data_IF_320288779105
#
_entry.id   IF_320288779105
#
_cell.length_a   1.000
_cell.length_b   1.000
_cell.length_c   1.000
_cell.angle_alpha   90.00
_cell.angle_beta   90.00
_cell.angle_gamma   90.00
#
_symmetry.space_group_name_H-M   'P 1'
#
loop_
_entity.id
_entity.type
_entity.pdbx_description
1 polymer ?
#
# COMPACT_ATOMS: atom_id res chain seq x y z
N UNK A 1 1.60 -25.51 17.50
CA UNK A 1 1.82 -24.64 16.30
C UNK A 1 3.27 -24.34 15.84
N UNK A 2 3.70 -23.09 16.34
CA UNK A 2 5.14 -22.74 15.90
C UNK A 2 6.10 -23.91 15.16
N UNK A 3 6.55 -25.01 15.94
CA UNK A 3 7.37 -25.86 15.74
C UNK A 3 6.82 -26.52 14.68
N UNK A 4 5.28 -27.23 14.41
CA UNK A 4 4.90 -27.69 13.25
C UNK A 4 4.96 -26.67 12.12
N UNK A 5 4.75 -25.39 12.04
CA UNK A 5 4.83 -24.46 10.92
C UNK A 5 6.18 -24.14 10.75
N UNK A 6 6.84 -24.61 11.22
CA UNK A 6 8.61 -24.68 10.90
C UNK A 6 9.18 -26.37 10.23
N UNK A 7 8.32 -27.27 11.32
CA UNK A 7 8.55 -27.97 10.08
C UNK A 7 8.31 -28.30 8.65
N UNK A 8 6.63 -27.50 8.82
CA UNK A 8 5.98 -27.68 7.22
C UNK A 8 6.82 -26.76 6.47
N UNK A 9 6.95 -25.28 6.70
CA UNK A 9 8.41 -24.40 5.79
C UNK A 9 9.74 -25.36 5.21
N UNK A 10 9.91 -25.89 6.42
CA UNK A 10 11.28 -26.67 6.04
C UNK A 10 10.62 -27.90 4.51
N UNK A 11 9.56 -28.31 4.73
CA UNK A 11 9.14 -29.34 4.33
C UNK A 11 9.16 -28.51 2.52
N UNK A 12 8.04 -27.66 2.75
CA UNK A 12 7.82 -27.32 1.31
C UNK A 12 8.63 -25.88 0.76
N UNK A 13 9.32 -25.52 1.73
CA UNK A 13 10.98 -25.02 0.67
C UNK A 13 11.77 -26.09 -0.08
N UNK A 14 11.86 -27.36 0.05
CA UNK A 14 12.48 -27.90 -0.46
C UNK A 14 11.56 -28.56 -1.39
N UNK A 15 9.99 -28.61 -1.67
CA UNK A 15 9.48 -28.80 -2.27
C UNK A 15 9.13 -28.08 -3.35
N UNK A 16 8.80 -26.55 -2.93
CA UNK A 16 9.01 -25.63 -4.05
C UNK A 16 10.54 -25.39 -4.61
N UNK A 17 11.36 -25.49 -4.21
CA UNK A 17 12.70 -25.75 -4.81
C UNK A 17 13.06 -26.69 -6.09
N UNK A 18 12.91 -27.70 -5.91
CA UNK A 18 12.39 -28.72 -6.79
C UNK A 18 11.60 -28.58 -7.94
N UNK A 19 10.70 -27.49 -7.66
CA UNK A 19 10.04 -27.42 -8.80
C UNK A 19 9.80 -25.87 -9.24
N UNK A 20 11.38 -25.06 -8.93
CA UNK A 20 11.82 -24.13 -9.66
C UNK A 20 13.36 -24.04 -9.97
N UNK A 21 13.97 -24.99 -10.66
CA UNK A 21 15.20 -25.26 -10.73
C UNK A 21 15.43 -24.02 -12.08
N UNK A 22 14.60 -23.80 -12.85
CA UNK A 22 15.31 -22.85 -13.89
C UNK A 22 14.97 -21.49 -13.28
N UNK A 23 14.06 -21.21 -12.62
CA UNK A 23 14.20 -19.48 -11.77
C UNK A 23 15.75 -19.32 -10.85
N UNK A 24 15.74 -20.26 -9.92
CA UNK A 24 16.86 -20.81 -9.30
C UNK A 24 18.16 -20.95 -10.02
N UNK A 25 18.55 -20.97 -11.21
CA UNK A 25 19.07 -20.78 -12.36
C UNK A 25 19.61 -19.54 -12.56
N UNK A 26 18.43 -18.75 -13.01
CA UNK A 26 18.65 -17.40 -13.54
C UNK A 26 18.75 -17.15 -12.39
N UNK A 27 18.66 -17.09 -11.19
CA UNK A 27 19.71 -16.20 -10.03
C UNK A 27 20.66 -15.95 -9.53
N UNK A 28 21.00 -17.28 -9.73
CA UNK A 28 22.23 -17.51 -9.74
C UNK A 28 23.14 -16.43 -10.81
N UNK A 29 22.86 -16.71 -12.25
CA UNK A 29 23.82 -15.76 -13.26
C UNK A 29 23.11 -14.24 -12.51
N UNK A 30 21.94 -14.06 -12.34
CA UNK A 30 21.37 -12.68 -11.99
C UNK A 30 22.38 -12.13 -11.12
N UNK A 31 22.98 -12.52 -10.10
CA UNK A 31 23.54 -12.83 -8.96
C UNK A 31 24.96 -11.46 -9.05
N UNK A 32 25.51 -11.84 -10.58
CA UNK A 32 26.87 -11.26 -11.47
C UNK A 32 26.03 -10.12 -11.59
N UNK A 33 25.21 -9.64 -11.35
CA UNK A 33 24.59 -8.35 -12.35
C UNK A 33 23.37 -7.13 -11.21
N UNK A 34 23.47 -8.22 -10.31
CA UNK A 34 22.12 -7.43 -9.68
C UNK A 34 22.66 -7.91 -8.14
N UNK A 35 22.94 -7.25 -6.86
CA UNK A 35 22.38 -7.78 -5.66
C UNK A 35 21.14 -8.76 -5.35
N UNK A 36 21.71 -9.62 -4.92
CA UNK A 36 20.62 -10.97 -4.68
C UNK A 36 20.21 -11.41 -5.85
N UNK A 37 20.34 -10.86 -6.71
CA UNK A 37 20.10 -11.56 -7.88
C UNK A 37 18.13 -10.98 -8.54
N UNK A 38 17.81 -9.77 -8.12
CA UNK A 38 16.88 -9.10 -8.08
C UNK A 38 16.94 -7.64 -8.51
N UNK A 39 15.94 -7.18 -9.36
CA UNK A 39 16.44 -5.45 -9.59
C UNK A 39 16.12 -4.61 -8.58
N UNK A 40 15.01 -5.08 -7.39
CA UNK A 40 14.83 -4.51 -6.05
C UNK A 40 14.82 -5.79 -5.20
N UNK A 41 15.37 -4.84 -3.82
CA UNK A 41 15.41 -5.75 -2.87
C UNK A 41 14.23 -6.45 -2.08
N UNK A 42 12.92 -5.94 -2.69
CA UNK A 42 11.77 -7.06 -1.77
C UNK A 42 11.27 -7.78 -2.48
N UNK A 43 12.13 -8.08 -3.37
CA UNK A 43 11.59 -8.89 -4.53
C UNK A 43 12.17 -10.36 -3.70
N UNK A 44 13.03 -10.12 -2.78
CA UNK A 44 13.73 -11.43 -1.98
C UNK A 44 13.32 -11.06 -0.31
N UNK A 45 13.20 -9.95 0.09
CA UNK A 45 13.05 -9.59 1.47
C UNK A 45 11.81 -9.97 1.94
N UNK A 46 10.65 -9.64 1.37
CA UNK A 46 9.61 -9.94 1.34
C UNK A 46 8.87 -10.93 0.91
N UNK A 47 9.31 -11.76 0.02
CA UNK A 47 8.83 -13.76 -0.57
C UNK A 47 9.42 -14.41 0.96
N UNK A 48 10.35 -14.15 1.42
CA UNK A 48 10.73 -15.30 2.70
C UNK A 48 10.97 -16.62 2.25
N UNK A 49 10.69 -16.98 0.77
CA UNK A 49 11.21 -18.45 -0.06
C UNK A 49 11.96 -18.12 -1.05
N UNK A 50 12.59 -18.89 -1.63
CA UNK A 50 12.89 -18.11 -3.07
C UNK A 50 12.34 -17.79 -4.04
N UNK A 51 12.75 -16.21 -4.76
CA UNK A 51 11.74 -15.82 -5.56
C UNK A 51 11.21 -16.56 -6.79
N UNK A 52 10.78 -16.93 -7.50
CA UNK A 52 10.85 -17.21 -8.77
C UNK A 52 10.72 -16.17 -9.84
N UNK A 53 11.09 -16.22 -11.24
CA UNK A 53 10.86 -15.64 -12.47
C UNK A 53 9.55 -15.67 -13.12
N UNK A 54 8.35 -14.69 -12.86
CA UNK A 54 7.81 -14.48 -13.65
C UNK A 54 7.48 -14.29 -15.08
N UNK A 55 6.94 -14.57 -15.57
CA UNK A 55 7.15 -14.69 -17.09
C UNK A 55 5.92 -14.24 -17.87
N UNK A 56 4.94 -14.40 -17.42
CA UNK A 56 3.45 -13.74 -17.88
C UNK A 56 2.25 -13.77 -17.08
N UNK A 57 1.43 -12.49 -17.20
CA UNK A 57 0.32 -13.29 -16.07
C UNK A 57 -1.08 -12.34 -17.29
N UNK A 58 -1.86 -12.89 -16.89
CA UNK A 58 -3.25 -12.61 -16.99
C UNK A 58 -4.53 -12.96 -15.99
N UNK A 59 -5.35 -11.78 -16.00
CA UNK A 59 -6.34 -11.96 -15.18
C UNK A 59 -5.97 -12.19 -14.10
N UNK A 60 -6.10 -12.89 -13.01
CA UNK A 60 -6.47 -13.44 -11.54
C UNK A 60 -4.69 -14.17 -11.48
N UNK A 61 -4.23 -14.34 -12.43
CA UNK A 61 -2.90 -15.65 -12.74
C UNK A 61 -1.85 -15.16 -13.47
N UNK A 62 -0.56 -15.42 -12.24
CA UNK A 62 0.59 -15.43 -13.50
C UNK A 62 1.56 -16.79 -13.54
N UNK A 63 2.62 -16.83 -14.21
CA UNK A 63 3.51 -18.10 -14.65
C UNK A 63 4.92 -17.49 -14.46
N UNK A 64 5.67 -18.48 -13.62
CA UNK A 64 6.77 -18.56 -13.60
C UNK A 64 7.63 -18.79 -15.10
N UNK A 65 9.09 -18.87 -14.69
CA UNK A 65 9.98 -19.44 -15.91
C UNK A 65 9.87 -21.30 -16.20
N UNK A 66 9.73 -21.72 -14.79
CA UNK A 66 9.63 -22.98 -14.55
C UNK A 66 8.38 -23.57 -15.42
N UNK A 67 7.31 -22.75 -15.57
CA UNK A 67 6.23 -23.14 -16.15
C UNK A 67 4.91 -23.25 -15.10
N UNK A 68 5.31 -23.06 -13.34
CA UNK A 68 4.09 -23.33 -12.87
C UNK A 68 3.31 -21.72 -12.97
N UNK A 69 1.70 -22.63 -12.85
CA UNK A 69 0.68 -21.28 -12.72
C UNK A 69 0.60 -21.22 -11.07
N UNK A 70 -0.04 -19.71 -10.90
CA UNK A 70 0.00 -19.25 -9.76
C UNK A 70 -1.66 -18.68 -9.37
N UNK A 71 -2.01 -18.68 -9.19
CA UNK A 71 -3.33 -17.87 -8.49
C UNK A 71 -3.08 -17.24 -7.56
N UNK A 72 -2.99 -15.40 -8.17
CA UNK A 72 -2.64 -14.19 -7.15
C UNK A 72 -3.72 -13.45 -6.65
N UNK A 73 -3.37 -13.43 -5.25
CA UNK A 73 -3.80 -12.77 -3.98
C UNK A 73 -2.87 -12.11 -3.28
N UNK A 74 -1.37 -11.58 -3.93
CA UNK A 74 -0.53 -10.67 -3.43
C UNK A 74 -1.17 -9.49 -3.99
N UNK A 75 -1.75 -9.81 -5.61
CA UNK A 75 -1.77 -8.81 -6.42
C UNK A 75 -0.87 -7.64 -6.65
N UNK A 76 0.15 -8.36 -6.66
CA UNK A 76 2.13 -7.88 -6.40
C UNK A 76 1.88 -6.43 -5.55
N UNK A 77 1.42 -6.46 -4.53
CA UNK A 77 0.92 -5.35 -3.39
C UNK A 77 0.09 -4.46 -4.05
N UNK A 78 -0.90 -5.05 -4.02
CA UNK A 78 -1.77 -3.67 -4.61
C UNK A 78 -1.59 -3.36 -6.17
N UNK A 79 -0.94 -2.99 -6.38
CA UNK A 79 0.06 -2.56 -8.46
C UNK A 79 -0.77 -3.72 -9.28
N UNK A 80 -1.15 -4.69 -8.93
CA UNK A 80 -1.79 -5.40 -9.80
C UNK A 80 -3.52 -5.59 -9.50
N UNK A 81 -4.22 -4.35 -8.43
CA UNK A 81 -5.27 -4.67 -8.25
C UNK A 81 -6.58 -4.85 -9.75
N UNK A 82 -5.95 -4.05 -10.83
CA UNK A 82 -6.79 -4.45 -11.92
C UNK A 82 -6.79 -6.13 -12.56
N UNK A 83 -5.94 -6.89 -12.19
CA UNK A 83 -5.47 -7.93 -13.08
C UNK A 83 -4.61 -8.06 -13.70
N UNK A 84 -3.59 -9.09 -13.98
CA UNK A 84 -2.95 -9.24 -15.20
C UNK A 84 -3.32 -8.39 -16.38
N UNK A 85 -2.48 -7.90 -16.96
CA UNK A 85 -3.33 -7.91 -19.02
C UNK A 85 -4.55 -7.63 -18.67
N UNK A 86 -4.79 -6.45 -18.21
CA UNK A 86 -6.52 -5.80 -18.03
C UNK A 86 -5.84 -5.10 -19.53
N UNK A 87 -7.57 -5.79 -20.41
CA UNK A 87 -7.54 -5.26 -21.96
C UNK A 87 -7.73 -3.98 -22.25
N UNK A 88 -8.47 -3.51 -21.01
CA UNK A 88 -9.07 -1.61 -21.22
C UNK A 88 -7.66 -0.85 -20.88
N UNK A 89 -6.71 -1.60 -20.13
CA UNK A 89 -5.26 -0.92 -20.03
C UNK A 89 -4.49 -1.02 -20.76
N UNK A 90 -4.08 -2.42 -21.25
CA UNK A 90 -3.31 -2.94 -22.24
C UNK A 90 -3.94 -2.06 -23.33
N UNK A 91 -4.81 -1.53 -24.22
CA UNK A 91 -5.22 -1.32 -25.22
C UNK A 91 -4.66 0.14 -25.27
N UNK A 92 -5.42 0.82 -23.97
CA UNK A 92 -4.58 2.34 -23.76
C UNK A 92 -3.15 2.68 -24.02
N UNK A 93 -2.76 1.40 -23.27
CA UNK A 93 -1.25 1.74 -23.44
C UNK A 93 -0.36 0.98 -24.95
N UNK A 94 -1.01 0.41 -25.59
CA UNK A 94 -0.44 -0.41 -26.61
C UNK A 94 -0.79 1.29 -27.88
N UNK A 95 -1.88 2.08 -27.67
CA UNK A 95 -2.50 2.75 -28.66
C UNK A 95 -1.74 4.11 -28.12
N UNK A 96 -1.24 4.62 -26.49
CA UNK A 96 -0.34 6.07 -26.61
C UNK A 96 1.42 5.68 -26.92
N UNK A 97 1.64 4.08 -26.86
CA UNK A 97 2.73 3.80 -26.93
C UNK A 97 2.76 4.14 -28.75
N UNK A 98 1.75 4.28 -29.41
CA UNK A 98 1.89 4.69 -31.01
C UNK A 98 1.84 5.79 -30.72
N UNK A 99 1.74 7.11 -29.94
CA UNK A 99 1.59 8.15 -30.68
C UNK A 99 2.72 9.39 -29.63
N UNK A 100 3.72 8.00 -28.49
CA UNK A 100 4.57 9.09 -28.03
C UNK A 100 4.32 8.47 -26.41
N UNK A 101 5.58 7.96 -25.52
CA UNK A 101 5.26 7.96 -24.21
C UNK A 101 5.18 9.17 -23.36
N UNK A 102 6.11 10.05 -23.96
CA UNK A 102 6.43 11.41 -22.78
C UNK A 102 6.71 12.89 -23.81
N UNK A 103 6.19 13.64 -23.19
CA UNK A 103 6.56 14.92 -23.75
C UNK A 103 7.25 15.96 -23.42
N UNK A 104 6.99 15.99 -21.65
CA UNK A 104 7.15 17.15 -21.20
C UNK A 104 5.86 18.04 -20.82
N UNK A 105 4.52 18.05 -21.96
CA UNK A 105 4.01 18.87 -21.73
C UNK A 105 2.63 17.96 -21.15
N UNK A 106 1.61 18.81 -21.01
CA UNK A 106 0.16 18.20 -20.80
C UNK A 106 -0.60 17.40 -21.80
N UNK A 107 -1.25 16.73 -21.37
CA UNK A 107 -1.63 16.00 -22.48
C UNK A 107 -3.44 16.07 -21.98
N UNK A 108 -3.96 16.03 -22.87
CA UNK A 108 -5.85 15.38 -22.67
C UNK A 108 -6.14 14.55 -22.02
N UNK A 109 -5.74 13.53 -21.53
CA UNK A 109 -6.30 12.50 -20.40
C UNK A 109 -5.39 12.93 -18.85
N UNK A 110 -4.49 13.85 -19.08
CA UNK A 110 -4.24 14.54 -17.58
C UNK A 110 -5.95 14.81 -16.82
N UNK A 111 -6.28 15.68 -17.92
CA UNK A 111 -7.70 16.49 -17.23
C UNK A 111 -8.79 15.43 -16.96
N UNK A 112 -8.96 14.12 -18.03
CA UNK A 112 -9.90 13.02 -17.77
C UNK A 112 -9.71 12.18 -16.65
N UNK A 113 -7.90 12.47 -16.17
CA UNK A 113 -7.96 11.51 -14.53
C UNK A 113 -7.95 12.21 -13.64
N UNK A 114 -7.87 13.65 -13.88
CA UNK A 114 -7.88 14.28 -12.70
C UNK A 114 -9.91 14.12 -11.98
N UNK A 115 -10.25 14.39 -13.23
CA UNK A 115 -11.95 14.50 -13.22
C UNK A 115 -12.40 12.87 -12.25
N UNK A 116 -12.33 11.53 -12.87
CA UNK A 116 -11.97 10.46 -12.56
C UNK A 116 -11.44 10.27 -10.74
N UNK A 117 -10.42 10.80 -10.71
CA UNK A 117 -9.67 11.00 -9.53
C UNK A 117 -10.98 11.92 -8.47
N UNK A 118 -11.27 12.96 -8.60
CA UNK A 118 -12.36 13.46 -8.35
C UNK A 118 -13.40 12.97 -7.84
N UNK A 119 -13.97 12.36 -8.88
CA UNK A 119 -15.27 11.57 -8.50
C UNK A 119 -15.07 10.54 -7.10
N UNK A 120 -14.14 9.91 -7.85
CA UNK A 120 -13.54 8.53 -6.83
C UNK A 120 -13.03 9.05 -4.86
N UNK A 121 -12.42 10.01 -5.07
CA UNK A 121 -11.68 10.67 -3.85
C UNK A 121 -12.17 12.06 -3.44
N UNK A 122 -12.80 12.65 -4.07
CA UNK A 122 -13.74 14.11 -3.34
C UNK A 122 -12.67 15.53 -3.63
N UNK A 123 -11.74 15.51 -3.41
CA UNK A 123 -10.63 16.47 -3.99
C UNK A 123 -10.65 17.46 -5.08
N UNK A 124 -10.86 18.71 -5.78
CA UNK A 124 -10.92 19.08 -6.60
C UNK A 124 -9.97 19.18 -7.49
N UNK A 125 -8.50 19.07 -6.91
CA UNK A 125 -7.02 19.66 -7.86
C UNK A 125 -6.52 18.09 -7.17
N UNK A 126 -5.42 18.20 -8.70
CA UNK A 126 -4.90 16.85 -8.78
C UNK A 126 -3.35 17.17 -9.07
N UNK A 127 -2.53 17.02 -8.48
CA UNK A 127 -0.84 16.49 -9.15
C UNK A 127 -0.48 15.01 -9.06
N UNK A 128 0.31 14.48 -10.33
CA UNK A 128 0.96 13.63 -10.47
C UNK A 128 2.33 13.43 -10.48
N UNK A 129 3.04 12.09 -9.67
CA UNK A 129 4.12 11.94 -9.54
C UNK A 129 4.36 10.18 -9.87
N UNK A 130 5.63 9.92 -9.90
CA UNK A 130 6.29 8.55 -10.73
C UNK A 130 5.70 7.88 -9.70
N UNK A 131 5.99 7.49 -7.91
CA UNK A 131 5.21 6.78 -6.86
C UNK A 131 4.26 7.51 -5.76
N UNK A 132 3.41 6.64 -4.87
CA UNK A 132 3.49 7.43 -3.44
C UNK A 132 4.16 7.66 -2.49
N UNK A 133 5.19 7.74 -2.78
CA UNK A 133 6.52 7.89 -2.00
C UNK A 133 7.05 9.33 -2.19
N UNK A 134 6.88 9.84 -3.68
CA UNK A 134 6.78 11.04 -4.15
C UNK A 134 5.68 12.22 -4.09
N UNK A 135 4.52 11.13 -4.09
CA UNK A 135 3.14 11.69 -3.74
C UNK A 135 3.05 12.30 -2.37
N UNK A 136 3.37 11.67 -1.27
CA UNK A 136 4.08 11.62 0.02
C UNK A 136 4.82 13.52 0.15
N UNK A 137 6.08 13.11 -0.63
CA UNK A 137 7.17 13.89 -0.72
C UNK A 137 6.39 15.03 -1.03
N UNK A 138 5.72 15.63 -1.85
CA UNK A 138 5.24 16.70 -2.52
C UNK A 138 4.06 16.99 -1.35
N UNK A 139 3.24 16.31 -0.95
CA UNK A 139 1.99 16.47 -0.06
C UNK A 139 2.73 17.12 1.54
N UNK A 140 3.74 16.56 1.88
CA UNK A 140 4.65 17.15 3.48
C UNK A 140 5.13 18.78 3.00
N UNK A 141 5.96 18.89 1.34
CA UNK A 141 6.27 19.64 1.63
C UNK A 141 5.13 21.23 0.78
N UNK A 142 4.14 20.78 0.78
CA UNK A 142 2.95 21.75 0.53
C UNK A 142 2.46 21.87 1.72
N UNK A 143 1.87 20.99 2.48
CA UNK A 143 2.11 21.17 3.76
C UNK A 143 2.80 22.23 4.80
N UNK A 144 3.92 22.34 4.76
CA UNK A 144 5.39 22.67 5.85
C UNK A 144 4.75 24.42 4.98
N UNK A 145 4.61 24.61 3.72
CA UNK A 145 4.54 25.98 3.09
C UNK A 145 2.97 26.41 3.37
N UNK A 146 2.14 25.77 3.58
CA UNK A 146 0.97 26.36 3.39
C UNK A 146 0.93 26.41 5.07
N UNK A 147 1.27 25.98 6.06
CA UNK A 147 0.82 26.01 7.74
C UNK A 147 2.13 27.32 8.13
N UNK A 148 3.29 27.21 7.25
CA UNK A 148 4.68 27.63 8.29
C UNK A 148 5.06 26.85 9.18
N UNK A 149 4.86 25.72 9.45
CA UNK A 149 5.06 24.79 10.48
C UNK A 149 6.05 23.56 9.80
N UNK A 150 6.85 23.05 10.49
CA UNK A 150 7.55 22.57 10.15
C UNK A 150 7.57 20.35 10.79
N UNK A 151 6.54 20.35 11.95
CA UNK A 151 6.44 18.74 12.64
C UNK A 151 4.90 18.09 11.61
N UNK A 152 5.98 17.09 11.97
CA UNK A 152 4.47 16.09 10.84
C UNK A 152 4.46 14.91 11.78
N UNK A 153 3.05 14.61 12.53
CA UNK A 153 2.56 13.54 13.18
C UNK A 153 2.39 12.31 11.99
N UNK A 154 3.06 11.06 12.26
CA UNK A 154 2.51 9.50 11.47
C UNK A 154 2.22 8.30 12.89
N UNK A 155 1.87 7.49 12.19
CA UNK A 155 1.48 6.44 13.51
C UNK A 155 2.58 5.12 12.95
N UNK A 156 2.37 4.90 14.79
CA UNK A 156 2.94 3.24 14.15
C UNK A 156 2.17 2.07 13.80
N UNK A 157 3.21 0.97 12.97
CA UNK A 157 2.45 0.15 11.98
C UNK A 157 2.17 0.24 10.59
N UNK A 158 2.56 1.84 10.28
CA UNK A 158 2.49 2.65 8.90
C UNK A 158 3.54 2.48 8.10
N UNK A 159 3.23 2.16 6.61
CA UNK A 159 4.18 2.49 5.22
C UNK A 159 3.83 3.58 4.94
N UNK A 160 4.49 4.82 4.33
CA UNK A 160 4.10 5.64 3.31
C UNK A 160 5.43 5.77 2.01
N UNK A 161 5.95 4.70 2.37
CA UNK A 161 6.53 4.54 0.94
C UNK A 161 8.43 5.45 1.11
N UNK A 162 9.08 5.22 0.26
CA UNK A 162 10.45 5.57 0.54
C UNK A 162 10.91 7.22 0.68
N UNK A 163 10.50 7.51 1.73
CA UNK A 163 10.42 8.78 2.26
C UNK A 163 11.48 9.52 3.05
N UNK A 164 12.62 9.60 4.00
CA UNK A 164 13.22 9.32 5.22
C UNK A 164 12.86 10.27 6.05
N UNK A 165 12.07 10.87 5.64
CA UNK A 165 11.53 12.09 6.95
C UNK A 165 10.09 11.40 7.66
N UNK A 166 9.73 10.08 7.10
CA UNK A 166 8.22 8.89 7.26
C UNK A 166 9.00 7.81 7.54
N UNK A 167 10.00 7.14 7.73
CA UNK A 167 10.59 6.16 7.74
C UNK A 167 11.38 6.23 9.36
N UNK A 168 10.20 6.52 10.22
CA UNK A 168 10.98 6.38 11.92
C UNK A 168 9.13 5.50 12.41
N UNK A 169 9.84 4.73 13.35
CA UNK A 169 8.78 4.71 14.19
C UNK A 169 9.12 4.53 16.23
N UNK A 170 8.15 4.42 16.67
CA UNK A 170 8.47 4.50 18.14
C UNK A 170 9.11 3.64 18.53
N UNK A 171 9.69 3.81 19.54
CA UNK A 171 10.86 2.42 20.06
C UNK A 171 9.83 2.16 20.39
N UNK A 172 9.84 0.21 19.97
CA UNK A 172 9.55 -0.69 20.16
C UNK A 172 10.62 -1.43 21.59
N UNK A 173 10.47 -1.46 22.70
CA UNK A 173 11.22 -1.72 23.48
C UNK A 173 10.44 -3.17 24.02
N UNK A 174 10.47 -4.24 23.63
CA UNK A 174 9.94 -5.26 24.22
C UNK A 174 10.26 -5.94 25.33
N UNK A 175 11.49 -5.07 25.69
CA UNK A 175 12.13 -5.91 26.57
C UNK A 175 11.91 -5.02 28.19
N UNK A 176 11.36 -3.96 28.38
CA UNK A 176 11.35 -3.27 29.76
C UNK A 176 9.28 -3.05 29.85
N UNK A 177 9.03 -2.93 28.99
CA UNK A 177 7.30 -2.76 29.32
C UNK A 177 7.23 -1.07 29.75
N UNK A 178 8.16 -0.71 29.60
CA UNK A 178 8.10 0.77 29.54
C UNK A 178 8.24 1.56 28.38
N UNK A 179 7.24 2.28 27.82
CA UNK A 179 7.43 2.97 26.51
C UNK A 179 8.00 3.97 26.75
N UNK A 180 9.62 3.58 26.37
CA UNK A 180 10.54 4.87 26.02
C UNK A 180 10.45 5.13 24.90
N UNK A 181 9.96 7.14 25.21
CA UNK A 181 9.70 7.67 24.02
C UNK A 181 10.91 8.03 23.24
N UNK A 182 11.45 7.14 22.47
CA UNK A 182 12.66 7.29 21.55
C UNK A 182 11.73 7.10 20.22
N UNK A 183 12.23 8.12 19.04
CA UNK A 183 12.39 7.38 17.51
C UNK A 183 13.11 6.08 17.42
N UNK A 184 12.89 5.42 16.56
CA UNK A 184 13.56 3.98 16.18
C UNK A 184 13.73 4.78 14.31
N UNK A 185 14.87 4.48 13.56
CA UNK A 185 15.02 4.29 12.16
C UNK A 185 14.18 3.02 11.95
N UNK A 186 13.49 3.09 10.74
CA UNK A 186 12.60 1.73 10.22
C UNK A 186 13.80 1.49 9.07
N UNK A 187 14.78 1.89 8.90
CA UNK A 187 15.82 1.74 7.93
C UNK A 187 17.11 2.03 8.08
N UNK A 188 18.52 0.94 7.59
CA UNK A 188 19.45 1.42 7.87
C UNK A 188 19.77 2.65 6.92
N UNK A 189 20.57 3.64 6.98
CA UNK A 189 21.01 4.61 6.40
C UNK A 189 20.51 5.76 6.44
N UNK A 190 19.63 6.02 7.31
CA UNK A 190 18.59 7.20 7.37
C UNK A 190 19.40 8.45 8.15
N UNK A 191 19.46 9.83 7.80
CA UNK A 191 20.00 10.81 8.55
C UNK A 191 19.15 10.76 9.85
N UNK A 192 20.29 11.26 11.08
CA UNK A 192 19.13 10.63 11.86
C UNK A 192 18.62 12.18 12.22
N UNK A 193 18.58 13.30 11.84
CA UNK A 193 18.20 14.90 11.57
C UNK A 193 17.13 14.87 10.59
N UNK A 194 16.98 13.83 9.99
CA UNK A 194 15.70 13.63 9.13
C UNK A 194 14.48 13.47 9.65
N UNK A 195 14.58 12.50 11.22
CA UNK A 195 13.52 12.47 11.87
C UNK A 195 13.24 13.29 13.01
N UNK A 196 13.88 14.34 13.03
CA UNK A 196 13.74 15.32 14.00
C UNK A 196 12.09 16.32 14.12
N UNK A 197 11.96 16.43 13.21
CA UNK A 197 10.60 17.11 13.17
C UNK A 197 9.25 15.76 12.98
N UNK A 198 9.34 14.77 13.15
CA UNK A 198 8.43 13.16 12.98
C UNK A 198 8.40 13.20 14.83
N UNK A 199 6.72 13.14 14.63
CA UNK A 199 5.75 12.53 15.99
C UNK A 199 5.78 11.68 15.63
N UNK A 200 5.10 10.15 16.20
CA UNK A 200 4.89 8.97 16.15
C UNK A 200 4.13 8.84 17.40
N UNK A 201 2.83 8.84 16.49
CA UNK A 201 1.56 8.13 17.36
C UNK A 201 1.00 6.88 17.79
N UNK A 202 0.50 6.18 18.87
CA UNK A 202 -0.79 4.88 18.59
C UNK A 202 -1.79 5.62 17.70
N UNK A 203 -2.04 4.58 16.66
CA UNK A 203 -2.92 4.59 15.96
C UNK A 203 -4.48 4.76 17.00
N UNK A 204 -5.23 5.00 16.31
CA UNK A 204 -6.72 5.01 17.46
C UNK A 204 -6.45 5.85 18.71
N UNK A 205 -5.33 6.32 19.02
CA UNK A 205 -5.16 7.15 20.07
C UNK A 205 -5.61 9.05 20.11
N UNK A 206 -6.71 8.99 20.32
CA UNK A 206 -7.71 10.06 20.04
C UNK A 206 -7.40 11.24 21.20
N UNK A 207 -6.89 10.89 22.27
CA UNK A 207 -6.15 11.64 23.61
C UNK A 207 -4.43 11.89 23.47
N UNK A 208 -4.10 10.89 22.50
CA UNK A 208 -2.30 11.70 22.11
C UNK A 208 -2.62 12.34 20.84
N UNK A 209 -3.14 12.13 20.09
CA UNK A 209 -3.33 13.34 18.73
C UNK A 209 -3.98 14.54 19.47
N UNK A 210 -4.96 14.47 20.53
CA UNK A 210 -5.08 15.99 20.84
C UNK A 210 -4.19 16.65 21.80
N UNK A 211 -3.18 15.89 22.66
CA UNK A 211 -2.46 16.66 23.24
C UNK A 211 -0.73 16.76 22.69
N UNK A 212 -0.85 16.25 21.36
CA UNK A 212 -0.20 16.71 20.59
C UNK A 212 -0.21 17.74 19.70
N UNK A 213 -1.71 17.64 19.04
CA UNK A 213 -1.65 18.99 18.27
C UNK A 213 -2.08 20.49 19.15
N UNK A 214 -2.41 20.24 20.73
CA UNK A 214 -1.99 21.23 21.76
C UNK A 214 -0.49 22.06 21.49
N UNK A 215 0.49 21.69 21.18
CA UNK A 215 1.72 22.56 20.69
C UNK A 215 1.14 23.36 19.78
N UNK A 216 0.63 23.31 18.89
CA UNK A 216 0.48 24.71 17.54
C UNK A 216 1.63 24.81 16.80
N UNK A 217 2.34 23.56 16.88
CA UNK A 217 3.73 23.17 15.50
C UNK A 217 3.44 22.24 14.57
N UNK A 218 2.47 21.80 14.49
CA UNK A 218 2.00 20.68 13.49
C UNK A 218 1.96 20.75 12.20
N UNK A 219 2.78 20.75 10.68
CA UNK A 219 2.51 21.12 9.52
C UNK A 219 1.27 20.70 9.36
N UNK A 220 1.42 18.90 9.53
CA UNK A 220 0.33 18.07 9.07
C UNK A 220 0.49 17.00 10.02
N UNK A 221 -1.08 15.61 9.47
CA UNK A 221 -1.04 14.57 10.41
C UNK A 221 -1.22 13.43 8.65
N UNK A 222 -0.44 12.57 8.75
CA UNK A 222 -0.38 11.88 7.28
C UNK A 222 -0.07 10.28 8.41
N UNK A 223 -1.57 9.63 7.35
CA UNK A 223 -2.28 8.28 7.89
C UNK A 223 -2.75 7.56 6.46
N UNK A 224 -2.44 6.20 6.97
CA UNK A 224 -3.30 5.31 6.10
C UNK A 224 -4.61 5.32 6.85
N UNK A 225 -5.79 5.21 5.82
CA UNK A 225 -6.99 5.19 6.50
C UNK A 225 -7.26 3.57 6.80
N UNK A 226 -6.54 3.05 6.90
CA UNK A 226 -6.67 1.75 7.67
C UNK A 226 -5.21 1.21 7.71
N UNK A 227 -4.46 0.77 9.05
CA UNK A 227 -2.88 0.34 9.09
C UNK A 227 -2.93 -1.09 7.98
N UNK A 228 -2.14 -1.43 7.36
CA UNK A 228 -2.10 -2.42 6.56
C UNK A 228 -1.05 -3.22 6.39
N UNK A 229 0.00 -2.67 6.66
CA UNK A 229 1.49 -3.08 7.08
C UNK A 229 1.58 -4.01 8.38
N UNK A 230 0.90 -3.80 9.41
CA UNK A 230 1.15 -4.84 10.12
C UNK A 230 -0.01 -5.44 10.46
N UNK A 231 -0.47 -5.90 9.78
CA UNK A 231 -1.61 -6.52 9.91
C UNK A 231 -2.94 -5.87 9.27
N UNK A 232 -4.17 -5.52 9.66
CA UNK A 232 -5.28 -5.17 9.18
C UNK A 232 -5.90 -4.09 10.43
N UNK A 233 -5.36 -2.99 10.66
CA UNK A 233 -6.06 -2.34 11.78
C UNK A 233 -6.45 -1.25 11.48
N UNK A 234 -8.17 -1.55 11.75
CA UNK A 234 -9.66 -0.51 11.35
C UNK A 234 -9.11 0.50 12.03
N UNK A 235 -9.91 1.78 11.64
CA UNK A 235 -10.03 3.36 12.35
C UNK A 235 -11.01 2.91 13.54
N UNK A 236 -10.93 3.41 14.88
CA UNK A 236 -12.59 3.62 15.54
C UNK A 236 -12.79 4.81 15.49
N UNK A 237 -14.32 4.81 15.25
CA UNK A 237 -14.99 6.17 14.90
C UNK A 237 -14.91 7.24 15.47
N UNK A 238 -14.46 7.22 16.80
CA UNK A 238 -14.00 8.08 17.60
C UNK A 238 -12.77 8.73 17.02
N UNK A 239 -11.89 7.82 16.84
CA UNK A 239 -10.65 8.42 16.57
C UNK A 239 -10.92 9.26 14.74
N UNK A 240 -11.38 8.83 13.90
CA UNK A 240 -11.75 9.20 13.16
C UNK A 240 -12.18 10.86 12.91
N UNK A 241 -13.34 11.04 13.93
CA UNK A 241 -14.08 11.93 14.28
C UNK A 241 -13.07 13.35 14.84
N UNK A 242 -11.86 12.65 15.85
CA UNK A 242 -11.17 13.37 16.38
C UNK A 242 -10.30 13.88 15.28
N UNK A 243 -9.86 13.43 14.42
CA UNK A 243 -8.72 13.95 13.11
C UNK A 243 -9.14 14.85 12.46
N UNK A 244 -10.75 14.44 11.85
CA UNK A 244 -11.42 15.64 11.06
C UNK A 244 -11.55 16.50 11.77
N UNK A 245 -11.66 16.65 13.32
CA UNK A 245 -12.32 18.04 13.99
C UNK A 245 -10.86 18.29 14.76
N UNK A 246 -10.03 17.84 15.14
CA UNK A 246 -8.68 18.31 15.86
C UNK A 246 -7.87 18.92 15.09
N UNK A 247 -7.50 17.97 13.60
CA UNK A 247 -6.32 18.41 12.86
C UNK A 247 -6.21 20.50 12.34
N UNK A 248 -7.76 19.99 12.16
CA UNK A 248 -8.55 21.43 11.66
C UNK A 248 -8.07 22.58 12.52
N UNK A 249 -9.16 22.24 13.40
CA UNK A 249 -8.74 23.32 14.85
C UNK A 249 -7.72 23.55 15.03
N UNK A 250 -6.79 22.75 14.86
CA UNK A 250 -5.18 23.02 15.21
C UNK A 250 -4.66 23.85 14.07
N UNK A 251 -5.11 24.08 12.93
CA UNK A 251 -4.51 24.33 11.67
C UNK A 251 -3.75 23.88 11.11
N UNK A 252 -3.59 22.41 11.33
CA UNK A 252 -2.74 21.34 10.36
C UNK A 252 -3.50 21.01 9.49
N UNK A 253 -2.82 19.94 8.28
CA UNK A 253 -3.29 19.55 7.42
C UNK A 253 -3.97 18.35 7.87
N UNK A 254 -4.35 17.39 6.91
CA UNK A 254 -5.06 16.08 6.94
C UNK A 254 -4.66 15.39 5.50
N UNK A 255 -3.40 15.23 5.93
CA UNK A 255 -3.24 14.14 4.35
C UNK A 255 -3.51 12.27 5.07
N UNK A 256 -4.10 12.22 3.77
CA UNK A 256 -4.55 10.44 3.46
C UNK A 256 -3.87 10.02 2.81
N UNK A 257 -2.91 8.87 2.93
CA UNK A 257 -2.29 7.77 2.10
C UNK A 257 -3.43 6.71 1.83
N UNK A 258 -4.23 6.66 0.42
CA UNK A 258 -4.67 5.41 -0.08
C UNK A 258 -4.59 4.54 -0.44
N UNK A 259 -2.95 4.50 -0.62
CA UNK A 259 -2.12 3.83 -1.71
C UNK A 259 -2.56 2.04 -1.31
N UNK A 260 -2.79 1.59 -0.46
CA UNK A 260 -3.27 0.53 -0.02
C UNK A 260 -4.67 0.56 0.18
N UNK A 261 -5.50 1.31 0.15
CA UNK A 261 -7.12 1.24 0.73
C UNK A 261 -7.65 1.61 -0.93
N UNK A 262 -7.24 2.50 -1.60
CA UNK A 262 -7.82 3.24 -2.84
C UNK A 262 -8.57 2.02 -3.80
N UNK A 263 -8.33 0.57 -4.15
CA UNK A 263 -9.38 -0.03 -4.75
C UNK A 263 -9.74 -1.17 -3.49
N UNK A 264 -9.63 -0.72 -2.18
CA UNK A 264 -10.62 -2.44 -1.45
C UNK A 264 -11.66 -1.78 -1.45
N UNK A 265 -12.45 -0.72 -1.36
CA UNK A 265 -13.36 -0.29 -2.06
C UNK A 265 -13.82 1.20 -2.59
N UNK A 266 -14.71 1.24 -3.27
CA UNK A 266 -15.03 2.35 -4.04
C UNK A 266 -14.65 3.56 -3.04
N UNK A 267 -14.20 4.58 -3.81
CA UNK A 267 -13.53 5.80 -3.01
C UNK A 267 -13.14 5.62 -1.85
N UNK A 268 -12.20 4.92 -1.82
CA UNK A 268 -11.16 4.28 -1.04
C UNK A 268 -11.14 4.37 0.22
N UNK A 269 -10.40 4.13 1.54
CA UNK A 269 -10.94 4.00 2.84
C UNK A 269 -11.11 5.53 3.45
N UNK A 270 -10.48 6.60 2.67
CA UNK A 270 -11.04 7.94 2.85
C UNK A 270 -12.99 7.91 2.87
N UNK A 271 -13.28 7.71 1.66
CA UNK A 271 -14.98 7.96 1.83
C UNK A 271 -15.63 7.07 2.49
N UNK A 272 -14.64 5.59 2.42
CA UNK A 272 -15.39 4.87 3.47
C UNK A 272 -15.67 4.49 5.07
N UNK A 273 -14.52 5.65 5.92
CA UNK A 273 -14.56 5.85 7.10
C UNK A 273 -15.15 7.07 7.31
N UNK A 274 -14.94 7.52 6.36
CA UNK A 274 -15.49 9.43 6.71
C UNK A 274 -14.33 10.13 7.08
N UNK A 275 -13.32 10.34 6.53
CA UNK A 275 -12.25 11.20 6.91
C UNK A 275 -12.10 12.52 5.95
N UNK A 276 -12.02 13.56 6.19
CA UNK A 276 -12.27 14.62 5.75
C UNK A 276 -11.06 15.38 5.56
N UNK A 277 -10.21 14.71 4.26
CA UNK A 277 -8.73 14.99 4.13
C UNK A 277 -8.89 16.58 3.39
N UNK A 278 -7.17 17.52 3.70
CA UNK A 278 -6.87 18.68 3.19
C UNK A 278 -5.79 18.14 1.67
N UNK A 279 -5.22 16.92 1.79
CA UNK A 279 -4.92 16.07 0.42
C UNK A 279 -5.10 14.73 0.71
N UNK A 280 -4.98 13.94 0.02
CA UNK A 280 -5.20 12.50 -0.58
C UNK A 280 -4.15 12.01 -1.22
N UNK A 281 -3.02 11.04 -0.95
CA UNK A 281 -2.36 10.52 -1.64
C UNK A 281 -2.34 9.60 -2.37
N UNK A 282 -1.59 8.70 -3.58
CA UNK A 282 -2.22 7.40 -3.99
C UNK A 282 -1.06 6.95 -5.03
N UNK A 283 -0.81 5.72 -5.44
CA UNK A 283 -0.35 5.19 -6.20
C UNK A 283 -0.54 3.66 -6.68
N UNK A 284 0.92 3.22 -6.67
CA UNK A 284 0.27 1.37 -7.04
C UNK A 284 -0.87 1.60 -7.99
N UNK A 285 -1.94 0.79 -7.70
CA UNK A 285 -3.07 0.17 -8.58
C UNK A 285 -3.51 1.16 -10.03
N UNK A 286 -3.12 2.76 -9.35
CA UNK A 286 -4.10 3.69 -10.65
C UNK A 286 -3.40 3.24 -11.93
N UNK A 287 -2.36 3.16 -11.72
CA UNK A 287 -1.29 2.88 -13.26
C UNK A 287 -1.30 1.92 -13.95
N UNK A 288 -2.36 0.59 -12.84
CA UNK A 288 -2.48 -0.86 -13.76
C UNK A 288 -1.28 -1.78 -14.01
N UNK A 289 -0.03 -1.39 -12.57
CA UNK A 289 1.39 -1.65 -12.89
C UNK A 289 2.58 -0.59 -13.77
N UNK A 290 1.77 0.30 -14.27
CA UNK A 290 2.47 1.67 -14.98
C UNK A 290 3.24 2.64 -13.73
N UNK A 291 3.85 2.98 -13.68
CA UNK A 291 4.47 3.50 -12.02
C UNK A 291 3.83 5.38 -12.47
N UNK A 292 2.88 5.49 -11.36
CA UNK A 292 2.43 7.18 -11.46
C UNK A 292 1.65 6.97 -9.85
N UNK A 293 2.04 8.50 -9.34
CA UNK A 293 1.54 8.11 -8.04
C UNK A 293 0.64 9.79 -8.17
N UNK A 294 -0.29 10.01 -6.90
CA UNK A 294 -1.12 10.83 -7.51
C UNK A 294 -1.42 11.98 -6.03
N UNK A 295 -1.40 13.07 -6.00
CA UNK A 295 -1.63 14.11 -5.25
C UNK A 295 -2.92 14.91 -5.20
N UNK A 296 -3.72 14.86 -4.77
CA UNK A 296 -5.31 15.28 -4.67
C UNK A 296 -5.16 16.11 -3.67
N UNK A 297 -5.86 17.32 -3.58
CA UNK A 297 -5.70 18.45 -2.88
C UNK A 297 -7.20 19.87 -3.28
N UNK A 298 -7.41 20.48 -1.56
CA UNK A 298 -7.94 21.41 -1.90
C UNK A 298 -7.57 22.15 -2.75
N UNK A 299 -8.89 23.69 -3.34
CA UNK A 299 -8.59 24.45 -3.94
C UNK A 299 -7.86 25.48 -3.34
N UNK A 300 -8.05 25.90 -1.75
CA UNK A 300 -7.02 26.76 -1.24
C UNK A 300 -5.69 25.79 -1.33
N UNK A 301 -5.03 24.96 -0.93
CA UNK A 301 -3.89 24.25 -1.59
C UNK A 301 -3.34 24.53 -2.71
N UNK A 302 -4.06 24.36 -3.64
CA UNK A 302 -3.91 23.95 -5.31
C UNK A 302 -3.73 26.00 -5.30
N UNK A 303 -3.89 27.10 -4.70
CA UNK A 303 -3.41 28.66 -4.44
C UNK A 303 -2.23 28.73 -3.99
N UNK A 304 -2.33 28.07 -2.71
CA UNK A 304 -0.95 27.89 -2.20
C UNK A 304 -0.02 27.35 -3.08
N UNK A 305 0.04 25.86 -3.97
CA UNK A 305 0.48 25.81 -4.92
C UNK A 305 1.04 26.31 -5.86
N UNK A 306 0.13 27.04 -6.97
CA UNK A 306 0.23 27.61 -7.83
C UNK A 306 0.77 29.09 -7.44
N UNK A 307 0.80 29.76 -5.89
CA UNK A 307 1.56 30.94 -6.13
C UNK A 307 3.23 30.50 -5.56
N UNK A 308 3.32 29.35 -5.44
CA UNK A 308 5.01 29.08 -5.10
C UNK A 308 5.19 28.15 -5.78
N UNK A 309 5.28 27.89 -7.17
CA UNK A 309 5.70 27.21 -8.03
C UNK A 309 7.26 27.34 -8.01
N UNK A 310 7.82 26.08 -7.58
CA UNK A 310 9.45 26.11 -7.59
C UNK A 310 9.92 27.03 -9.26
N UNK A 311 11.07 27.39 -9.06
CA UNK A 311 11.63 28.04 -10.62
C UNK A 311 12.66 27.61 -10.74
N UNK A 312 13.12 27.56 -11.91
CA UNK A 312 14.60 27.35 -13.02
C UNK A 312 15.02 28.47 -12.88
N UNK A 313 16.15 29.19 -12.88
CA UNK A 313 16.47 29.85 -12.87
C UNK A 313 16.72 31.02 -14.13
N UNK A 314 16.80 32.40 -13.89
CA UNK A 314 15.93 33.18 -14.55
C UNK A 314 14.62 34.12 -14.13
N UNK A 315 14.10 34.06 -12.85
CA UNK A 315 13.15 35.05 -12.39
C UNK A 315 14.12 35.74 -11.46
N UNK A 316 15.43 36.10 -11.80
CA UNK A 316 16.65 36.60 -11.25
C UNK A 316 15.35 38.53 -10.72
N UNK A 317 14.70 38.59 -11.95
CA UNK A 317 14.35 40.21 -11.56
C UNK A 317 12.88 40.41 -10.25
N UNK A 318 12.80 39.43 -9.52
CA UNK A 318 11.61 39.24 -8.39
C UNK A 318 12.63 39.08 -7.21
N UNK A 319 13.74 38.50 -6.90
CA UNK A 319 14.64 38.45 -5.81
C UNK A 319 14.15 37.20 -5.27
N UNK A 320 13.13 36.46 -5.65
CA UNK A 320 12.60 35.25 -5.19
C UNK A 320 12.58 34.01 -5.78
N UNK A 321 13.55 33.35 -6.42
CA UNK A 321 13.93 32.30 -6.56
C UNK A 321 13.72 30.83 -5.52
N UNK A 322 13.05 30.72 -5.01
CA UNK A 322 12.29 29.43 -3.99
C UNK A 322 10.90 29.43 -3.83
N UNK A 323 10.56 28.30 -5.09
CA UNK A 323 9.12 27.91 -4.78
C UNK A 323 8.89 26.53 -4.27
N UNK A 324 7.64 25.91 -4.09
CA UNK A 324 7.21 24.32 -3.82
C UNK A 324 7.88 23.50 -4.73
N UNK A 325 9.39 22.64 -4.64
CA UNK A 325 9.87 21.82 -5.10
C UNK A 325 9.22 20.60 -5.54
N UNK A 326 7.79 20.76 -6.33
CA UNK A 326 7.47 19.21 -7.04
C UNK A 326 7.44 19.95 -8.58
N UNK A 327 7.45 17.93 -8.71
CA UNK A 327 7.96 17.65 -9.83
C UNK A 327 9.09 16.99 -10.81
N UNK A 328 8.75 16.42 -11.79
CA UNK A 328 10.17 15.46 -12.18
C UNK A 328 9.97 15.04 -13.68
N UNK A 329 11.11 15.07 -14.71
CA UNK A 329 11.37 15.05 -15.48
C UNK A 329 10.12 13.52 -16.23
N UNK A 330 9.91 12.89 -15.55
CA UNK A 330 9.01 11.22 -16.47
C UNK A 330 7.68 11.71 -15.27
N UNK A 331 7.11 13.20 -14.57
CA UNK A 331 6.32 13.09 -14.07
C UNK A 331 5.11 13.63 -15.08
N UNK A 332 4.09 12.86 -14.22
CA UNK A 332 2.51 13.17 -15.74
C UNK A 332 2.64 12.69 -17.11
N UNK A 333 3.61 11.52 -17.38
CA UNK A 333 4.07 10.85 -18.33
C UNK A 333 2.68 10.27 -19.07
N UNK A 334 2.80 10.49 -20.65
CA UNK A 334 1.31 9.99 -21.24
C UNK A 334 1.19 9.11 -21.13
N UNK A 335 1.92 7.83 -21.00
CA UNK A 335 1.58 6.24 -20.78
C UNK A 335 1.02 6.01 -19.89
N UNK A 336 1.16 6.31 -18.54
CA UNK A 336 1.24 6.40 -17.20
C UNK A 336 -0.73 6.90 -17.24
N UNK A 337 -0.56 7.99 -17.85
CA UNK A 337 -1.87 8.87 -17.69
C UNK A 337 -3.00 7.80 -18.46
N UNK A 338 -2.98 7.15 -19.61
CA UNK A 338 -3.34 6.48 -20.80
C UNK A 338 -3.89 5.46 -19.61
N UNK A 339 -2.82 5.13 -18.75
CA UNK A 339 -3.28 3.43 -18.45
C UNK A 339 -4.19 3.83 -16.87
N UNK A 340 -3.65 4.68 -16.12
CA UNK A 340 -4.34 5.27 -15.38
C UNK A 340 -5.93 5.90 -15.48
N UNK A 341 -6.25 6.54 -16.84
CA UNK A 341 -7.19 6.45 -17.31
C UNK A 341 -8.39 5.64 -17.57
N UNK A 342 -7.77 4.97 -18.21
CA UNK A 342 -8.40 3.24 -18.61
C UNK A 342 -8.55 2.54 -17.55
N UNK A 343 -8.10 2.85 -16.45
CA UNK A 343 -8.09 1.70 -15.40
C UNK A 343 -9.38 1.91 -14.52
N UNK A 344 -9.63 3.49 -14.23
CA UNK A 344 -9.95 4.11 -13.43
C UNK A 344 -11.51 4.02 -13.96
N UNK A 345 -11.51 4.58 -15.06
CA UNK A 345 -12.51 4.51 -16.14
C UNK A 345 -13.32 3.77 -16.02
N UNK A 346 -12.85 2.01 -16.36
CA UNK A 346 -13.34 0.80 -17.02
C UNK A 346 -13.10 -0.28 -16.00
N UNK A 347 -12.10 -0.46 -15.35
CA UNK A 347 -11.69 -1.42 -14.25
C UNK A 347 -12.35 -0.90 -12.58
N UNK A 348 -11.95 0.35 -12.06
CA UNK A 348 -12.21 0.59 -11.09
C UNK A 348 -13.81 1.29 -10.72
N UNK A 349 -14.64 0.18 -11.26
CA UNK A 349 -15.82 1.08 -11.48
C UNK A 349 -16.87 0.73 -9.81
N UNK A 350 -17.77 1.88 -9.43
CA UNK A 350 -18.52 1.40 -8.97
C UNK A 350 -19.02 -0.27 -8.55
N UNK A 351 -19.68 -0.52 -9.72
CA UNK A 351 -20.19 -1.44 -9.70
C UNK A 351 -19.17 -2.90 -9.22
N UNK A 352 -17.97 -2.43 -9.97
CA UNK A 352 -16.98 -3.33 -9.91
C UNK A 352 -16.20 -3.53 -8.37
N UNK A 353 -16.23 -2.38 -7.74
CA UNK A 353 -15.48 -2.62 -6.53
C UNK A 353 -17.08 -3.25 -5.54
N UNK A 354 -18.00 -3.02 -5.92
CA UNK A 354 -18.63 -4.04 -5.19
C UNK A 354 -18.93 -5.42 -5.37
N UNK A 355 -18.59 -5.87 -6.33
CA UNK A 355 -18.44 -7.16 -7.05
C UNK A 355 -17.26 -7.70 -6.07
N UNK A 356 -15.94 -6.93 -5.92
CA UNK A 356 -15.00 -7.59 -5.50
C UNK A 356 -15.25 -7.05 -3.82
N UNK A 357 -15.39 -6.46 -3.27
CA UNK A 357 -16.42 -6.58 -2.14
C UNK A 357 -17.15 -8.16 -1.31
N UNK A 358 -18.27 -8.42 -2.25
CA UNK A 358 -18.81 -9.79 -2.44
C UNK A 358 -17.92 -10.74 -2.66
N UNK A 359 -16.73 -10.68 -3.31
CA UNK A 359 -16.50 -11.74 -3.47
C UNK A 359 -14.85 -12.02 -2.10
N UNK A 360 -14.57 -10.65 -1.00
CA UNK A 360 -13.50 -10.23 -0.13
C UNK A 360 -14.68 -10.48 0.82
N UNK A 361 -16.11 -10.80 0.88
CA UNK A 361 -16.85 -11.33 2.27
C UNK A 361 -17.07 -12.70 1.94
N UNK A 362 -17.09 -13.43 0.70
CA UNK A 362 -16.57 -14.63 0.78
C UNK A 362 -15.41 -15.09 0.81
N UNK A 363 -14.69 -14.65 1.04
CA UNK A 363 -12.94 -14.81 1.04
C UNK A 363 -13.32 -14.91 3.06
N UNK A 364 -13.70 -13.98 3.25
CA UNK A 364 -13.37 -13.84 5.03
C UNK A 364 -14.44 -14.82 5.35
N UNK A 365 -15.33 -15.22 5.37
CA UNK A 365 -16.53 -16.47 5.99
C UNK A 365 -15.96 -17.24 5.67
N UNK A 366 -15.46 -17.96 4.04
CA UNK A 366 -14.53 -19.24 3.69
C UNK A 366 -13.95 -19.43 4.51
N UNK A 367 -12.76 -18.69 5.05
CA UNK A 367 -11.29 -18.64 5.52
C UNK A 367 -11.70 -18.71 7.24
N UNK A 368 -12.74 -17.94 7.79
CA UNK A 368 -13.20 -18.21 9.37
C UNK A 368 -13.59 -19.49 9.35
N UNK A 369 -14.75 -19.86 8.42
CA UNK A 369 -15.20 -21.35 8.35
C UNK A 369 -14.28 -22.41 8.51
N UNK A 370 -12.70 -22.23 8.04
CA UNK A 370 -12.26 -23.33 8.00
C UNK A 370 -11.21 -22.98 9.20
N UNK A 371 -10.87 -22.38 9.79
CA UNK A 371 -10.65 -21.43 11.17
C UNK A 371 -11.12 -22.21 12.42
N UNK A 372 -12.30 -22.29 12.21
CA UNK A 372 -13.71 -22.55 12.93
C UNK A 372 -13.90 -24.31 12.99
N UNK A 373 -13.44 -24.65 12.03
CA UNK A 373 -13.67 -25.83 12.05
C UNK A 373 -12.49 -26.22 12.57
N UNK A 374 -11.12 -26.58 12.27
CA UNK A 374 -9.99 -27.11 13.14
C UNK A 374 -9.76 -26.40 14.60
N UNK A 375 -10.58 -25.62 15.14
CA UNK A 375 -10.79 -25.30 16.80
C UNK A 375 -9.86 -24.26 16.56
N UNK A 376 -9.36 -23.01 16.00
CA UNK A 376 -8.19 -22.29 16.10
C UNK A 376 -8.82 -20.77 16.64
N UNK A 377 -8.70 -20.35 17.80
CA UNK A 377 -8.73 -19.04 18.22
C UNK A 377 -8.34 -17.83 17.22
N UNK A 378 -8.37 -18.09 16.17
CA UNK A 378 -8.45 -17.22 15.11
C UNK A 378 -9.64 -16.26 14.25
N UNK A 379 -8.86 -14.99 13.91
CA UNK A 379 -10.27 -14.38 12.67
C UNK A 379 -9.73 -13.63 12.12
N UNK A 380 -10.87 -13.67 10.77
CA UNK A 380 -10.27 -13.28 9.30
C UNK A 380 -11.10 -11.55 9.67
N UNK A 381 -10.02 -10.88 9.72
CA UNK A 381 -10.51 -9.12 9.20
C UNK A 381 -10.78 -9.32 7.56
N UNK A 382 -11.60 -8.14 7.26
CA UNK A 382 -11.83 -7.55 5.99
C UNK A 382 -11.50 -6.28 6.02
N UNK A 383 -11.28 -5.64 4.52
CA UNK A 383 -11.51 -4.28 4.47
C UNK A 383 -11.97 -4.37 2.76
N UNK A 384 -13.05 -3.96 2.46
CA UNK A 384 -13.63 -4.77 0.86
C UNK A 384 -12.72 -5.78 0.26
N UNK A 385 -12.16 -5.60 -0.69
CA UNK A 385 -11.58 -7.02 -1.17
C UNK A 385 -10.53 -7.72 -0.64
N UNK A 386 -10.02 -7.32 0.53
CA UNK A 386 -8.95 -7.39 1.45
C UNK A 386 -9.15 -8.25 2.38
N UNK A 387 -8.60 -9.11 2.69
CA UNK A 387 -8.70 -9.97 3.95
C UNK A 387 -7.45 -9.86 4.81
N UNK A 388 -7.82 -10.06 6.09
CA UNK A 388 -6.52 -10.37 6.89
C UNK A 388 -6.51 -11.74 7.91
N UNK A 389 -5.13 -12.42 7.87
CA UNK A 389 -5.49 -13.85 8.86
C UNK A 389 -4.98 -12.63 10.22
N UNK A 390 -5.81 -13.19 11.07
CA UNK A 390 -5.14 -12.87 12.57
C UNK A 390 -5.68 -13.93 13.60
N UNK A 391 -4.17 -13.81 13.58
CA UNK A 391 -3.81 -15.25 14.76
C UNK A 391 -4.04 -15.31 16.27
N UNK A 392 -5.01 -13.89 16.72
CA UNK A 392 -5.51 -13.43 17.62
C UNK A 392 -7.07 -13.39 18.10
N UNK A 393 -8.09 -13.64 18.89
CA UNK A 393 -9.37 -13.41 19.24
C UNK A 393 -9.64 -12.11 19.04
N UNK A 394 -8.72 -11.30 19.49
CA UNK A 394 -8.86 -9.80 19.57
C UNK A 394 -8.88 -8.90 18.16
N UNK A 395 -9.45 -8.40 17.87
CA UNK A 395 -9.22 -7.42 16.60
C UNK A 395 -8.33 -6.27 17.14
N UNK A 396 -6.87 -6.19 16.58
CA UNK A 396 -5.92 -5.11 16.57
C UNK A 396 -6.91 -3.44 16.99
N UNK A 397 -6.40 -2.78 17.70
CA UNK A 397 -6.75 -1.60 17.79
C UNK A 397 -5.51 -0.76 17.28
N UNK A 398 -4.18 -1.07 17.31
CA UNK A 398 -2.83 -0.08 17.54
C UNK A 398 -2.12 -0.91 16.90
N UNK A 399 -1.34 -0.66 16.36
CA UNK A 399 -0.21 -1.07 15.01
C UNK A 399 0.36 -2.18 15.96
N UNK A 400 0.86 -2.07 16.71
CA UNK A 400 0.84 -3.05 18.29
C UNK A 400 0.79 -4.35 17.97
N UNK A 401 -1.28 -4.33 18.38
CA UNK A 401 -1.94 -5.40 18.44
C UNK A 401 -1.58 -6.11 17.10
N UNK A 402 -1.49 -5.13 15.49
CA UNK A 402 -1.66 -5.46 14.36
C UNK A 402 -0.16 -6.26 14.19
N UNK A 403 0.98 -6.23 14.43
CA UNK A 403 2.04 -6.79 14.87
C UNK A 403 1.77 -8.34 15.55
N UNK A 404 1.34 -7.79 16.61
CA UNK A 404 1.00 -9.29 17.24
C UNK A 404 0.44 -10.31 17.20
N UNK A 405 -0.65 -9.77 15.94
CA UNK A 405 -1.36 -10.62 15.34
C UNK A 405 -1.08 -11.19 14.45
N UNK A 406 0.61 -11.03 13.62
CA UNK A 406 1.34 -11.81 12.63
C UNK A 406 2.05 -12.67 13.42
N UNK A 407 2.03 -13.65 13.44
CA UNK A 407 2.82 -14.90 13.84
C UNK A 407 3.97 -15.19 12.65
N UNK A 408 4.65 -14.85 12.34
CA UNK A 408 5.54 -15.05 11.23
C UNK A 408 6.30 -16.23 11.26
N UNK A 409 6.71 -17.22 11.79
CA UNK A 409 7.26 -18.64 11.12
C UNK A 409 5.42 -19.40 10.41
N UNK A 410 4.40 -18.65 11.10
CA UNK A 410 3.27 -19.57 10.97
C UNK A 410 2.88 -19.05 9.16
N UNK A 411 2.82 -17.77 8.99
CA UNK A 411 2.67 -16.80 7.68
C UNK A 411 3.67 -17.43 6.89
N UNK A 412 5.52 -17.16 7.09
CA UNK A 412 6.18 -18.23 6.05
C UNK A 412 5.80 -19.57 5.74
N UNK A 413 5.16 -20.53 6.50
CA UNK A 413 4.73 -21.47 6.34
C UNK A 413 3.82 -21.91 5.43
N UNK A 414 2.61 -21.19 6.08
CA UNK A 414 1.03 -20.89 5.13
C UNK A 414 1.75 -20.08 3.57
N UNK A 415 2.72 -19.37 3.36
CA UNK A 415 3.18 -18.84 1.69
C UNK A 415 4.19 -20.06 1.09
N UNK A 416 4.85 -20.67 1.60
CA UNK A 416 5.44 -21.75 0.54
C UNK A 416 4.61 -22.85 0.17
N UNK A 417 3.60 -23.29 1.46
CA UNK A 417 2.64 -24.17 1.15
C UNK A 417 1.80 -24.03 -0.07
N UNK A 418 1.16 -22.98 0.47
CA UNK A 418 -0.09 -22.41 -0.70
C UNK A 418 0.67 -22.13 -2.15
N UNK A 419 2.08 -21.97 -2.60
CA UNK A 419 2.61 -21.61 -3.40
C UNK A 419 3.10 -22.90 -4.11
N UNK A 420 3.38 -23.70 -3.10
CA UNK A 420 3.47 -25.64 -3.36
C UNK A 420 2.20 -25.96 -4.25
N UNK A 421 0.83 -25.59 -4.18
CA UNK A 421 -0.85 -25.70 -4.04
C UNK A 421 -1.33 -24.74 -4.94
N UNK A 422 -0.09 -24.09 -6.43
CA UNK A 422 -1.03 -22.87 -7.33
C UNK A 422 -1.42 -21.82 -6.30
N UNK A 423 -0.97 -21.42 -5.36
CA UNK A 423 -1.72 -19.75 -4.86
C UNK A 423 -0.59 -19.09 -4.47
N UNK A 424 0.01 -17.73 -4.92
CA UNK A 424 0.53 -17.08 -4.93
C UNK A 424 0.06 -16.14 -3.39
N UNK A 425 0.05 -16.15 -2.15
CA UNK A 425 -0.25 -15.95 -1.04
C UNK A 425 0.46 -14.27 -0.73
N UNK A 426 -0.71 -13.47 -0.43
CA UNK A 426 -0.03 -12.10 0.55
C UNK A 426 1.28 -12.14 1.19
N UNK A 427 2.08 -11.31 1.27
CA UNK A 427 3.23 -11.08 1.92
C UNK A 427 2.89 -10.91 3.54
N UNK A 428 3.62 -11.70 4.48
CA UNK A 428 2.87 -11.81 5.51
C UNK A 428 2.48 -11.20 6.80
N UNK A 429 2.33 -9.75 6.71
CA UNK A 429 1.62 -8.59 7.21
C UNK A 429 0.53 -7.82 6.54
N UNK A 430 0.25 -8.28 5.04
CA UNK A 430 -0.54 -7.58 3.98
C UNK A 430 -1.98 -8.05 3.79
N UNK A 431 -2.16 -9.74 4.27
CA UNK A 431 -3.03 -10.59 4.15
C UNK A 431 -3.52 -10.61 2.29
N UNK A 432 -4.46 -11.54 2.26
CA UNK A 432 -4.79 -12.01 0.90
C UNK A 432 -5.79 -10.69 0.46
N UNK A 433 -5.51 -10.40 -1.08
CA UNK A 433 -6.35 -9.15 -1.66
C UNK A 433 -6.97 -9.97 -2.99
N UNK A 434 -8.15 -9.84 -3.15
CA UNK A 434 -9.17 -10.16 -4.55
C UNK A 434 -8.42 -9.12 -5.49
N UNK A 435 -8.19 -9.32 -7.12
CA UNK A 435 -8.39 -8.48 -7.57
C UNK A 435 -9.63 -8.25 -8.52
N UNK A 436 -9.43 -6.91 -9.51
CA UNK A 436 -10.81 -6.76 -9.83
C UNK A 436 -11.02 -7.95 -11.54
N UNK A 437 -9.85 -8.69 -11.37
CA UNK A 437 -10.28 -9.93 -12.57
C UNK A 437 -10.59 -11.05 -12.13
N UNK A 438 -10.52 -10.77 -10.56
CA UNK A 438 -10.80 -12.37 -10.02
C UNK A 438 -11.93 -12.77 -9.98
N UNK A 439 -12.65 -14.03 -9.53
CA UNK A 439 -14.15 -14.91 -9.92
C UNK A 439 -14.41 -15.55 -8.63
N UNK A 440 -15.43 -15.82 -8.37
CA UNK A 440 -15.85 -16.90 -6.94
C UNK A 440 -15.07 -18.38 -6.97
N UNK A 441 -15.00 -18.57 -8.16
CA UNK A 441 -13.87 -20.21 -8.17
C UNK A 441 -12.46 -20.12 -7.99
N UNK A 442 -12.13 -18.55 -7.88
CA UNK A 442 -10.92 -18.24 -7.56
C UNK A 442 -10.55 -18.63 -6.12
N UNK A 443 -11.38 -17.45 -5.54
CA UNK A 443 -12.13 -16.93 -4.17
C UNK A 443 -12.15 -18.67 -3.55
N UNK A 444 -13.07 -19.52 -4.01
CA UNK A 444 -13.29 -20.70 -3.36
C UNK A 444 -12.04 -21.38 -3.44
N UNK A 445 -11.10 -21.84 -4.50
CA UNK A 445 -9.73 -22.39 -4.46
C UNK A 445 -8.90 -21.82 -3.62
N UNK A 446 -8.83 -20.83 -3.19
CA UNK A 446 -7.50 -20.06 -1.99
C UNK A 446 -8.01 -20.43 -0.73
N UNK A 447 -9.62 -20.89 -0.02
CA UNK A 447 -10.16 -21.30 0.54
C UNK A 447 -9.83 -22.53 0.38
N UNK A 448 -9.54 -23.34 -0.25
CA UNK A 448 -9.38 -24.94 -0.19
C UNK A 448 -8.35 -25.16 0.04
N UNK A 449 -7.04 -24.32 -0.23
CA UNK A 449 -5.77 -24.47 -0.08
C UNK A 449 -5.69 -24.17 1.28
N UNK A 450 -6.14 -22.99 1.63
CA UNK A 450 -6.08 -22.68 3.20
C UNK A 450 -6.44 -23.51 4.20
N UNK A 451 -7.53 -23.98 3.90
CA UNK A 451 -8.07 -25.18 4.72
C UNK A 451 -6.98 -26.59 4.76
N UNK A 452 -6.53 -27.03 3.91
CA UNK A 452 -4.96 -28.12 3.87
C UNK A 452 -4.31 -27.89 4.21
N UNK A 453 -4.48 -26.48 4.13
CA UNK A 453 -2.97 -25.94 5.71
C UNK A 453 -3.03 -25.79 6.65
N UNK A 454 -4.07 -25.53 7.39
CA UNK A 454 -5.01 -25.52 8.53
C UNK A 454 -4.83 -27.12 9.19
N UNK A 455 -5.04 -27.85 8.44
CA UNK A 455 -5.83 -29.62 8.90
C UNK A 455 -3.34 -29.76 9.10
N UNK A 456 -2.90 -29.36 8.16
CA UNK A 456 -1.68 -30.03 8.42
C UNK A 456 -0.48 -29.39 9.67
N UNK A 457 -1.37 -27.66 9.88
CA UNK A 457 -0.46 -27.14 11.11
C UNK A 457 -1.20 -27.66 12.48
N UNK A 458 -2.26 -27.85 12.20
CA UNK A 458 -3.42 -28.53 13.47
C UNK A 458 -3.28 -30.18 13.72
N UNK A 459 -2.63 -31.17 13.24
CA UNK A 459 -1.94 -31.97 12.93
C UNK A 459 -0.76 -32.46 13.75
#
# INVERSE_FOLDING_TARGET
MVARAREIKRRESAAFASRTPRSAEWLVQARTRMPDGVPMAWMVALQRHPPVVAVRGAGSRFWDLDGNEYLDFNVADQSMAAGFASAPIVAAIARQAGLGNHFLLPTAEAMEVCRLLTEQFGLPQWQFTLSASGANTDALRLARVATGRSAVLIFDGKYHGHVDQILWSSHYDSSDGAGGGGLAADALGLDPESGRHVDVLTYNDAAALRARLARGDVAAVLLEPALTNCGLVLPMPEFVAALNAEVRAAGALLIVDETHTQFAVYGGGTRHFGFEPDIVTGGKGIGGGIPIGVVGMTDALAGVMTGNLAYWPGREETGDCHGIATGGTLYANAMSLSAARAGLAEVFTPVAADRVGDLGERLQRGLQAQVDRVGLPWTIDRLGGRAQWRLTPAPPRTGADGFDSVVLPICDARKVFMANHGVWDAIAAAGPSVSYAASAADVDAYIAVAGKFLDELTA
#
